data_IF_241657426958
#
_entry.id   IF_241657426958
#
_cell.length_a   1.000
_cell.length_b   1.000
_cell.length_c   1.000
_cell.angle_alpha   90.00
_cell.angle_beta   90.00
_cell.angle_gamma   90.00
#
_symmetry.space_group_name_H-M   'P 1'
#
loop_
_entity.id
_entity.type
_entity.pdbx_description
1 polymer ?
#
# COMPACT_ATOMS: atom_id res chain seq x y z
N UNK A 1 -9.98 11.75 -10.02
CA UNK A 1 -8.93 10.46 -9.67
C UNK A 1 -9.07 9.89 -8.23
N UNK A 2 -10.32 10.71 -7.07
CA UNK A 2 -9.62 10.48 -6.07
C UNK A 2 -11.07 9.72 -5.05
N UNK A 3 -12.05 9.48 -5.68
CA UNK A 3 -13.35 8.74 -5.64
C UNK A 3 -13.07 7.50 -4.83
N UNK A 4 -12.25 6.68 -5.50
CA UNK A 4 -12.49 5.19 -5.06
C UNK A 4 -11.85 5.14 -3.79
N UNK A 5 -11.11 6.08 -3.06
CA UNK A 5 -10.29 6.18 -1.47
C UNK A 5 -11.20 6.26 -0.69
N UNK A 6 -12.17 7.44 -1.01
CA UNK A 6 -12.93 8.03 -0.18
C UNK A 6 -14.34 7.22 0.17
N UNK A 7 -14.56 6.08 -0.90
CA UNK A 7 -15.53 5.32 -0.89
C UNK A 7 -15.08 4.22 0.06
N UNK A 8 -14.00 3.51 0.53
CA UNK A 8 -13.05 2.63 1.33
C UNK A 8 -12.96 3.15 2.55
N UNK A 9 -12.98 4.59 2.85
CA UNK A 9 -12.65 4.72 4.23
C UNK A 9 -14.05 4.54 5.13
N UNK A 10 -15.30 3.47 4.56
CA UNK A 10 -16.54 3.36 5.42
C UNK A 10 -15.84 2.37 6.82
N UNK A 11 -15.11 1.77 6.42
CA UNK A 11 -14.72 0.39 7.06
C UNK A 11 -14.04 0.16 8.28
N UNK A 12 -12.68 1.23 8.49
CA UNK A 12 -12.07 0.50 9.57
C UNK A 12 -12.03 1.62 10.62
N UNK A 13 -11.68 0.93 12.05
CA UNK A 13 -12.29 1.42 13.02
C UNK A 13 -11.22 2.77 13.37
N UNK A 14 -11.85 3.21 13.83
CA UNK A 14 -11.68 5.30 14.07
C UNK A 14 -9.85 5.91 13.97
N UNK A 15 -8.92 4.72 14.70
CA UNK A 15 -8.18 5.05 15.21
C UNK A 15 -7.09 4.64 13.99
N UNK A 16 -7.57 3.72 13.65
CA UNK A 16 -6.52 3.14 12.61
C UNK A 16 -6.78 3.91 11.28
N UNK A 17 -8.13 4.11 10.95
CA UNK A 17 -8.43 5.30 9.71
C UNK A 17 -7.74 6.35 9.48
N UNK A 18 -7.21 7.14 10.60
CA UNK A 18 -6.34 8.45 10.55
C UNK A 18 -5.21 8.19 10.73
N UNK A 19 -4.56 7.24 10.69
CA UNK A 19 -3.21 6.52 11.16
C UNK A 19 -2.92 6.30 9.30
N UNK A 20 -3.82 5.42 8.60
CA UNK A 20 -3.74 4.80 7.52
C UNK A 20 -3.87 6.26 6.55
N UNK A 21 -4.47 7.09 6.83
CA UNK A 21 -5.58 8.21 6.17
C UNK A 21 -4.36 9.55 5.72
N UNK A 22 -3.30 9.51 6.92
CA UNK A 22 -2.10 10.49 6.92
C UNK A 22 -1.31 9.64 5.93
N UNK A 23 -1.05 8.72 6.65
CA UNK A 23 0.09 7.69 5.33
C UNK A 23 -0.45 7.68 4.42
N UNK A 24 -1.26 7.41 3.75
CA UNK A 24 -2.41 7.53 2.12
C UNK A 24 -1.54 9.28 1.59
N UNK A 25 -1.90 10.19 2.39
CA UNK A 25 -1.92 11.30 1.94
C UNK A 25 -0.48 12.04 1.94
N UNK A 26 0.62 11.28 3.00
CA UNK A 26 2.28 11.50 2.65
C UNK A 26 2.56 11.07 1.39
N UNK A 27 2.04 9.65 1.10
CA UNK A 27 2.31 8.74 -0.50
C UNK A 27 1.68 9.56 -1.59
N UNK A 28 1.06 10.22 -1.52
CA UNK A 28 -0.07 11.17 -2.36
C UNK A 28 1.07 12.41 -2.71
N UNK A 29 1.46 12.95 -1.68
CA UNK A 29 2.57 14.39 -1.83
C UNK A 29 3.55 13.77 -2.07
N UNK A 30 4.42 12.89 -2.15
CA UNK A 30 5.20 12.20 -2.87
C UNK A 30 5.55 11.91 -4.13
N UNK A 31 4.01 12.21 -4.80
CA UNK A 31 3.96 12.57 -6.23
C UNK A 31 3.56 10.89 -6.45
N UNK A 32 2.83 10.05 -5.71
CA UNK A 32 2.25 8.81 -6.35
C UNK A 32 1.18 9.43 -7.34
N UNK A 33 0.82 8.65 -8.71
CA UNK A 33 -0.48 9.01 -9.19
C UNK A 33 -1.58 7.96 -8.38
N UNK A 34 -1.31 6.89 -7.78
CA UNK A 34 -2.09 6.99 -6.86
C UNK A 34 -1.69 5.36 -5.72
N UNK A 35 -2.56 5.14 -5.07
CA UNK A 35 -2.08 4.34 -3.41
C UNK A 35 -3.41 3.84 -3.41
N UNK A 36 -3.35 2.44 -3.13
CA UNK A 36 -4.49 1.60 -2.84
C UNK A 36 -4.54 0.38 -1.36
N UNK A 37 -5.39 0.82 -0.42
CA UNK A 37 -5.35 -0.10 0.68
C UNK A 37 -5.18 -1.32 0.66
N UNK A 38 -4.52 -2.61 0.62
CA UNK A 38 -4.95 -4.06 0.77
C UNK A 38 -5.21 -4.73 1.66
N UNK A 39 -6.01 -5.28 1.98
CA UNK A 39 -6.61 -5.82 3.16
C UNK A 39 -7.33 -5.93 3.49
N UNK A 40 -7.80 -6.33 4.53
CA UNK A 40 -9.32 -6.34 5.56
C UNK A 40 -10.13 -5.06 5.86
N UNK A 41 -9.44 -4.01 5.89
CA UNK A 41 -9.83 -2.95 6.41
C UNK A 41 -9.36 -2.27 7.80
N UNK A 42 -8.79 -2.88 8.70
CA UNK A 42 -8.11 -2.39 9.52
C UNK A 42 -6.56 -1.95 9.52
N UNK A 43 -5.88 -2.45 8.72
CA UNK A 43 -4.35 -2.85 8.26
C UNK A 43 -3.89 -3.06 6.98
N UNK A 44 -2.67 -2.81 6.65
CA UNK A 44 -2.43 -4.01 5.73
C UNK A 44 -0.92 -3.37 5.04
N UNK A 45 -1.26 -3.21 3.60
CA UNK A 45 -0.12 -2.82 2.68
C UNK A 45 -0.88 -1.79 1.73
N UNK A 46 0.06 -0.25 1.42
CA UNK A 46 -0.79 0.15 0.55
C UNK A 46 -0.03 -0.48 -0.62
N UNK A 47 -0.65 -0.61 -1.89
CA UNK A 47 0.17 -0.64 -3.20
C UNK A 47 0.19 0.58 -3.87
N UNK A 48 1.18 1.07 -4.16
CA UNK A 48 1.85 2.29 -4.61
C UNK A 48 2.03 2.51 -6.22
N UNK A 49 1.50 3.42 -7.37
CA UNK A 49 2.00 3.69 -8.15
C UNK A 49 2.18 4.98 -8.69
N UNK A 50 3.37 5.12 -9.59
CA UNK A 50 3.70 6.63 -10.30
C UNK A 50 4.98 6.13 -10.71
N UNK A 51 6.08 7.73 -10.96
CA UNK A 51 7.37 7.35 -11.61
C UNK A 51 8.17 6.77 -11.24
N UNK A 52 9.42 5.85 -12.54
CA UNK A 52 10.45 5.28 -11.86
C UNK A 52 11.01 6.08 -10.04
N UNK A 53 11.24 7.35 -10.22
CA UNK A 53 11.65 8.29 -9.24
C UNK A 53 11.12 7.83 -7.80
N UNK A 54 9.88 7.52 -7.83
CA UNK A 54 8.83 7.61 -6.81
C UNK A 54 9.50 6.40 -5.93
N UNK A 55 9.87 5.98 -5.85
CA UNK A 55 10.24 4.51 -4.87
C UNK A 55 11.38 5.37 -4.12
N UNK A 56 12.64 5.93 -4.83
CA UNK A 56 13.39 6.91 -4.18
C UNK A 56 12.84 7.75 -2.92
N UNK A 57 11.78 8.30 -3.66
CA UNK A 57 11.05 9.58 -2.81
C UNK A 57 10.51 8.89 -1.51
N UNK A 58 9.88 7.75 -1.84
CA UNK A 58 9.09 6.41 -1.24
C UNK A 58 10.34 6.33 0.15
N UNK A 59 11.40 5.98 0.03
CA UNK A 59 12.87 5.36 1.20
C UNK A 59 12.53 6.58 2.37
N UNK A 60 11.83 8.30 1.79
CA UNK A 60 11.73 9.04 2.69
C UNK A 60 10.85 8.80 3.87
N UNK A 61 10.20 7.60 3.57
CA UNK A 61 8.86 7.42 4.48
C UNK A 61 9.51 6.76 5.76
N UNK A 62 11.21 6.32 5.93
CA UNK A 62 11.66 5.83 6.96
C UNK A 62 11.28 5.82 8.47
N UNK A 63 11.00 4.35 9.04
CA UNK A 63 9.95 5.02 10.35
C UNK A 63 9.56 3.87 10.46
N UNK A 64 7.97 4.17 11.36
CA UNK A 64 7.26 2.75 11.88
C UNK A 64 6.91 1.96 10.26
N UNK A 65 6.65 2.58 9.06
CA UNK A 65 6.86 1.66 8.01
C UNK A 65 7.36 1.26 7.26
N UNK A 66 7.69 0.09 6.53
CA UNK A 66 8.20 -0.44 5.76
C UNK A 66 8.26 -0.90 4.21
N UNK A 67 8.77 -0.64 3.37
CA UNK A 67 9.22 -0.67 2.03
C UNK A 67 9.18 -1.99 1.63
N UNK A 68 8.37 -2.70 1.22
CA UNK A 68 8.69 -3.97 0.64
C UNK A 68 8.83 -4.20 -0.97
N UNK A 69 9.89 -4.43 -1.43
CA UNK A 69 10.04 -5.56 -2.47
C UNK A 69 8.95 -6.00 -3.28
N UNK A 70 8.51 -5.62 -4.60
CA UNK A 70 7.60 -6.10 -5.12
C UNK A 70 7.97 -6.87 -6.36
N UNK A 71 7.42 -8.11 -6.31
CA UNK A 71 7.65 -9.06 -7.69
C UNK A 71 6.70 -9.51 -8.15
N UNK A 72 6.66 -9.98 -9.26
CA UNK A 72 5.43 -11.21 -10.10
C UNK A 72 5.83 -12.26 -9.82
N UNK A 73 4.84 -13.19 -8.99
CA UNK A 73 5.11 -14.37 -9.68
C UNK A 73 4.33 -14.95 -10.63
N UNK A 74 4.83 -16.25 -11.22
CA UNK A 74 3.79 -16.95 -12.05
C UNK A 74 3.53 -18.44 -11.75
N UNK A 75 4.25 -18.63 -10.50
CA UNK A 75 3.77 -20.07 -10.30
C UNK A 75 3.07 -20.10 -8.98
N UNK A 76 1.78 -21.13 -9.48
CA UNK A 76 1.02 -21.10 -7.97
C UNK A 76 1.24 -22.17 -6.73
N UNK A 77 0.29 -22.17 -6.10
CA UNK A 77 0.76 -23.12 -4.89
C UNK A 77 1.95 -24.47 -6.66
N UNK A 78 2.27 -25.41 -5.66
CA UNK A 78 3.32 -26.37 -6.17
C UNK A 78 3.27 -27.48 -4.77
N UNK A 79 2.83 -28.10 -5.14
CA UNK A 79 3.27 -29.81 -4.28
C UNK A 79 5.29 -29.88 -4.47
N UNK A 80 6.02 -29.85 -2.82
CA UNK A 80 7.59 -30.03 -2.92
C UNK A 80 7.49 -31.23 -2.63
N UNK A 81 7.12 -31.96 -2.38
CA UNK A 81 7.07 -33.65 -1.69
C UNK A 81 6.04 -34.31 -2.50
N UNK A 82 6.41 -34.87 -3.57
CA UNK A 82 5.83 -36.72 -4.46
C UNK A 82 6.38 -37.70 -3.75
N UNK A 83 5.82 -38.36 -2.93
CA UNK A 83 6.36 -40.20 -2.06
C UNK A 83 6.90 -40.81 -3.37
#
# INVERSE_FOLDING_TARGET
LGDAWKEKRGISAAVSGSEIDSLHDEIMSLGASGAKLLGAGGGGFFLVHGESSLRKRLEKLEGKNRLIPLGMDHKGSTIIFEG
#
